data_IF_486732637269
#
_entry.id   IF_486732637269
#
_cell.length_a   1.000
_cell.length_b   1.000
_cell.length_c   1.000
_cell.angle_alpha   90.00
_cell.angle_beta   90.00
_cell.angle_gamma   90.00
#
_symmetry.space_group_name_H-M   'P 1'
#
loop_
_entity.id
_entity.type
_entity.pdbx_description
1 polymer ?
#
# COMPACT_ATOMS: atom_id res chain seq x y z
N UNK A 1 17.74 39.31 -96.88
CA UNK A 1 16.15 38.78 -96.42
C UNK A 1 16.85 37.58 -95.92
N UNK A 2 16.19 38.26 -94.61
CA UNK A 2 16.66 37.08 -93.50
C UNK A 2 15.54 36.22 -92.79
N UNK A 3 15.92 35.35 -92.63
CA UNK A 3 15.19 34.49 -91.53
C UNK A 3 15.76 34.45 -90.06
N UNK A 4 14.54 34.65 -89.34
CA UNK A 4 14.82 34.46 -88.16
C UNK A 4 14.58 33.32 -87.32
N UNK A 5 15.07 32.43 -86.96
CA UNK A 5 15.09 31.20 -86.14
C UNK A 5 14.31 31.64 -84.81
N UNK A 6 13.55 31.82 -84.05
CA UNK A 6 13.16 31.71 -82.84
C UNK A 6 13.20 30.78 -81.91
N UNK A 7 13.99 30.04 -81.01
CA UNK A 7 14.48 29.00 -80.18
C UNK A 7 13.28 28.87 -79.03
N UNK A 8 12.54 28.43 -78.77
CA UNK A 8 11.56 27.98 -78.01
C UNK A 8 12.25 27.47 -76.75
N UNK A 9 13.02 27.57 -76.17
CA UNK A 9 13.04 26.88 -74.69
C UNK A 9 12.07 26.36 -74.06
N UNK A 10 11.59 25.43 -73.73
CA UNK A 10 10.98 24.49 -72.69
C UNK A 10 12.09 23.87 -71.34
N UNK A 11 11.27 24.67 -70.31
CA UNK A 11 12.18 24.63 -68.87
C UNK A 11 11.38 23.39 -68.37
N UNK A 12 11.91 21.92 -68.43
CA UNK A 12 11.21 21.04 -67.94
C UNK A 12 11.55 21.00 -66.12
N UNK A 13 10.58 21.52 -65.62
CA UNK A 13 10.28 21.26 -63.58
C UNK A 13 10.13 20.35 -63.39
N UNK A 14 11.06 19.50 -62.95
CA UNK A 14 11.05 18.19 -62.42
C UNK A 14 10.46 18.39 -61.28
N UNK A 15 9.63 18.33 -60.31
CA UNK A 15 9.09 18.62 -59.24
C UNK A 15 9.48 16.84 -58.63
N UNK A 16 10.54 16.51 -58.00
CA UNK A 16 10.66 15.42 -56.78
C UNK A 16 9.58 15.71 -55.45
N UNK A 17 8.29 14.65 -56.10
CA UNK A 17 7.65 14.43 -55.11
C UNK A 17 8.56 13.52 -54.07
N UNK A 18 9.03 14.10 -52.52
CA UNK A 18 9.44 13.74 -51.86
C UNK A 18 8.34 12.40 -51.04
N UNK A 19 7.98 11.25 -51.52
CA UNK A 19 7.26 10.80 -50.87
C UNK A 19 7.53 10.29 -49.59
N UNK A 20 7.09 10.70 -48.55
CA UNK A 20 7.71 10.14 -47.26
C UNK A 20 7.09 8.72 -47.11
N UNK A 21 7.93 7.82 -46.89
CA UNK A 21 7.50 6.92 -46.97
C UNK A 21 7.35 6.71 -45.61
N UNK A 22 6.53 6.54 -45.11
CA UNK A 22 5.68 6.11 -43.82
C UNK A 22 6.45 4.89 -43.58
N UNK A 23 7.53 4.13 -43.28
CA UNK A 23 7.78 2.94 -42.78
C UNK A 23 6.61 2.86 -41.86
N UNK A 24 5.95 1.68 -42.32
CA UNK A 24 4.64 1.34 -41.06
C UNK A 24 5.68 -0.49 -40.82
N UNK A 25 5.48 -0.03 -39.23
CA UNK A 25 6.56 -0.77 -38.67
C UNK A 25 5.68 -1.61 -38.62
N UNK A 26 6.44 -3.06 -39.47
CA UNK A 26 5.47 -4.51 -39.51
C UNK A 26 5.34 -5.08 -38.42
N UNK A 27 3.91 -5.61 -38.21
CA UNK A 27 3.16 -5.90 -36.93
C UNK A 27 4.41 -6.98 -36.02
N UNK A 28 5.04 -6.44 -35.17
CA UNK A 28 6.22 -7.33 -34.77
C UNK A 28 5.52 -8.67 -34.03
N UNK A 29 6.06 -9.54 -34.38
CA UNK A 29 4.99 -11.45 -33.77
C UNK A 29 5.43 -11.12 -32.40
N UNK A 30 4.61 -10.70 -31.27
CA UNK A 30 5.09 -10.71 -29.96
C UNK A 30 3.86 -11.62 -29.18
N UNK A 31 4.33 -12.30 -28.40
CA UNK A 31 3.81 -13.37 -27.47
C UNK A 31 3.32 -12.60 -25.87
N UNK A 32 2.27 -12.57 -25.21
CA UNK A 32 2.61 -11.67 -24.26
C UNK A 32 1.67 -13.46 -23.31
N UNK A 33 2.60 -13.22 -21.99
CA UNK A 33 1.56 -14.26 -21.00
C UNK A 33 2.23 -13.77 -19.69
N UNK A 34 1.29 -14.10 -18.46
CA UNK A 34 1.42 -13.65 -17.44
C UNK A 34 1.90 -15.38 -16.35
N UNK A 35 2.92 -14.48 -15.34
CA UNK A 35 3.49 -15.25 -14.72
C UNK A 35 3.20 -15.01 -13.72
N UNK A 36 2.89 -16.34 -12.55
CA UNK A 36 1.96 -16.14 -11.03
C UNK A 36 3.01 -16.72 -9.85
N UNK A 37 3.23 -16.13 -8.95
CA UNK A 37 3.34 -16.83 -7.81
C UNK A 37 2.73 -16.50 -6.56
N UNK A 38 2.85 -17.31 -5.50
CA UNK A 38 2.08 -17.39 -4.04
C UNK A 38 3.30 -17.23 -3.34
N UNK A 39 3.42 -16.42 -2.56
CA UNK A 39 4.13 -17.02 -1.33
C UNK A 39 3.53 -16.52 -0.15
N UNK A 40 3.91 -17.73 0.52
CA UNK A 40 2.98 -17.83 1.87
C UNK A 40 4.44 -17.63 3.27
N UNK A 41 4.17 -16.68 4.14
CA UNK A 41 5.20 -16.42 5.15
C UNK A 41 4.27 -16.37 6.66
N UNK A 42 4.86 -17.11 7.50
CA UNK A 42 4.97 -17.02 8.71
C UNK A 42 4.69 -15.93 9.36
N UNK A 43 3.47 -15.40 10.21
CA UNK A 43 3.85 -14.21 11.04
C UNK A 43 4.70 -14.39 11.68
N UNK A 44 5.67 -13.09 12.17
CA UNK A 44 6.88 -13.37 13.37
C UNK A 44 6.50 -11.89 13.66
N UNK A 45 5.35 -11.06 14.23
CA UNK A 45 5.77 -9.83 14.42
C UNK A 45 3.87 -9.75 14.44
N UNK A 46 3.40 -9.01 15.60
CA UNK A 46 1.98 -8.56 15.57
C UNK A 46 2.26 -6.92 16.18
N UNK A 47 1.14 -6.41 15.49
CA UNK A 47 0.98 -4.86 15.98
C UNK A 47 -0.66 -5.06 16.70
N UNK A 48 -0.35 -4.53 18.13
CA UNK A 48 -1.58 -4.44 18.90
C UNK A 48 -2.03 -3.06 18.39
N UNK A 49 -3.77 -2.66 18.48
CA UNK A 49 -3.77 -1.00 18.46
C UNK A 49 -4.80 -1.01 19.31
N UNK A 50 -4.32 -0.58 20.97
CA UNK A 50 -5.53 -0.39 21.80
C UNK A 50 -5.66 1.04 21.82
N UNK A 51 -6.73 1.63 22.76
CA UNK A 51 -6.81 3.35 23.09
C UNK A 51 -8.09 2.87 24.69
N UNK A 52 -7.34 4.30 25.05
CA UNK A 52 -7.85 4.77 26.57
C UNK A 52 -9.29 5.72 25.62
N UNK A 53 -10.52 5.47 26.14
CA UNK A 53 -11.26 6.44 26.17
C UNK A 53 -11.80 6.88 27.75
N UNK A 54 -12.42 8.03 27.92
CA UNK A 54 -12.56 8.90 28.88
C UNK A 54 -13.47 9.49 28.43
N UNK A 55 -14.53 10.08 29.51
CA UNK A 55 -15.70 10.81 29.55
C UNK A 55 -16.01 11.89 30.50
N UNK A 56 -16.43 12.96 30.60
CA UNK A 56 -16.38 13.51 31.63
C UNK A 56 -17.39 15.18 31.51
N UNK A 57 -18.04 15.90 32.44
CA UNK A 57 -18.86 17.26 32.11
C UNK A 57 -17.93 18.20 31.95
N UNK A 58 -16.79 17.72 32.36
CA UNK A 58 -15.60 19.22 31.96
C UNK A 58 -14.28 18.52 31.26
N UNK A 59 -13.74 19.14 30.12
CA UNK A 59 -13.08 18.57 28.99
C UNK A 59 -12.01 18.85 29.66
N UNK A 60 -11.03 19.62 30.41
CA UNK A 60 -10.09 19.38 31.05
C UNK A 60 -9.78 18.41 31.87
N UNK A 61 -10.78 17.90 32.98
CA UNK A 61 -11.03 16.76 33.47
C UNK A 61 -10.58 15.43 32.28
N UNK A 62 -11.66 15.37 31.80
CA UNK A 62 -11.61 13.90 30.71
C UNK A 62 -10.08 14.10 30.06
N UNK A 63 -9.36 14.99 29.58
CA UNK A 63 -8.04 15.55 28.91
C UNK A 63 -7.16 14.72 30.02
N UNK A 64 -7.25 15.46 31.20
CA UNK A 64 -6.38 14.74 32.44
C UNK A 64 -6.14 13.42 32.31
N UNK A 65 -7.80 12.73 32.93
CA UNK A 65 -7.81 11.32 33.27
C UNK A 65 -7.36 10.56 31.79
N UNK A 66 -7.65 11.08 30.72
CA UNK A 66 -7.07 10.20 29.72
C UNK A 66 -5.12 10.10 29.89
N UNK A 67 -4.87 11.34 29.71
CA UNK A 67 -3.09 11.32 29.80
C UNK A 67 -2.85 10.35 30.94
N UNK A 68 -3.45 10.45 32.03
CA UNK A 68 -2.76 9.64 33.16
C UNK A 68 -2.79 8.06 32.82
N UNK A 69 -4.63 7.98 32.63
CA UNK A 69 -4.37 6.50 32.55
C UNK A 69 -3.49 5.82 31.39
N UNK A 70 -3.43 6.61 29.94
CA UNK A 70 -2.81 6.05 28.84
C UNK A 70 -0.95 5.87 29.29
N UNK A 71 -0.51 7.26 29.94
CA UNK A 71 0.68 7.05 30.46
C UNK A 71 0.60 5.67 31.14
N UNK A 72 0.05 5.16 32.20
CA UNK A 72 0.24 4.00 32.94
C UNK A 72 -0.39 2.82 32.00
N UNK A 73 -1.28 2.79 31.36
CA UNK A 73 -1.14 1.64 29.98
C UNK A 73 0.47 1.60 29.33
N UNK A 74 1.12 2.97 29.18
CA UNK A 74 1.93 2.52 28.05
C UNK A 74 3.31 2.27 29.04
N UNK A 75 3.23 2.51 30.60
CA UNK A 75 4.48 2.00 31.41
C UNK A 75 4.17 0.31 31.20
N UNK A 76 2.68 0.25 31.49
CA UNK A 76 2.45 -1.68 31.84
C UNK A 76 3.06 -2.51 30.67
N UNK A 77 2.54 -1.87 29.53
CA UNK A 77 3.03 -3.01 28.24
C UNK A 77 4.47 -2.91 28.13
N UNK A 78 4.98 -1.56 28.19
CA UNK A 78 6.83 -1.86 28.14
C UNK A 78 7.16 -3.11 29.44
N UNK A 79 6.39 -2.81 30.76
CA UNK A 79 7.29 -3.62 31.46
C UNK A 79 6.52 -5.10 31.60
N UNK A 80 5.80 -5.46 30.50
CA UNK A 80 5.31 -6.39 30.19
C UNK A 80 6.11 -7.34 28.62
N UNK A 81 7.03 -6.70 28.34
CA UNK A 81 7.79 -7.11 27.26
C UNK A 81 7.62 -6.25 25.90
N UNK A 82 7.24 -4.82 25.91
CA UNK A 82 6.60 -4.45 24.78
C UNK A 82 8.37 -3.37 24.72
N UNK A 83 8.72 -3.32 23.09
CA UNK A 83 9.58 -2.07 23.20
C UNK A 83 8.83 -0.89 23.08
N UNK A 84 9.80 0.00 24.02
CA UNK A 84 9.26 1.24 23.96
C UNK A 84 9.59 2.56 22.71
N UNK A 85 10.40 2.05 21.74
CA UNK A 85 10.76 2.44 20.64
C UNK A 85 9.53 2.30 19.56
N UNK A 86 8.75 0.85 19.92
CA UNK A 86 8.24 0.68 18.72
C UNK A 86 6.65 1.18 19.26
N UNK A 87 6.31 1.79 20.26
CA UNK A 87 5.24 2.24 20.87
C UNK A 87 5.03 4.02 19.89
N UNK A 88 3.98 3.44 19.57
CA UNK A 88 3.61 4.95 18.51
C UNK A 88 1.69 5.23 19.00
N UNK A 89 1.91 6.96 19.28
CA UNK A 89 0.12 7.48 19.32
C UNK A 89 -0.42 7.63 17.75
N UNK A 90 -1.33 6.64 17.71
CA UNK A 90 -2.28 6.68 16.15
C UNK A 90 -2.89 7.85 16.41
N UNK A 91 -3.90 8.36 17.23
CA UNK A 91 -5.07 8.88 17.27
C UNK A 91 -5.49 9.61 18.69
N UNK A 92 -5.76 10.67 18.38
CA UNK A 92 -5.90 11.65 19.79
C UNK A 92 -6.91 12.39 19.29
N UNK A 93 -7.95 12.23 20.08
CA UNK A 93 -9.61 13.03 19.62
C UNK A 93 -10.01 13.50 20.94
N UNK A 94 -10.19 14.64 20.73
CA UNK A 94 -11.52 14.86 21.79
C UNK A 94 -13.28 16.04 21.64
N UNK A 95 -13.72 15.51 22.08
CA UNK A 95 -14.97 15.97 21.06
C UNK A 95 -16.38 15.63 22.30
N UNK A 96 -16.85 16.48 22.02
CA UNK A 96 -18.81 16.86 22.68
C UNK A 96 -19.70 15.87 22.53
N UNK A 97 -20.11 14.85 23.50
CA UNK A 97 -21.47 14.37 23.36
C UNK A 97 -22.62 14.89 23.49
N UNK A 98 -23.57 15.19 22.59
CA UNK A 98 -24.59 15.59 23.62
C UNK A 98 -25.91 14.37 23.92
N UNK A 99 -26.23 14.92 25.08
CA UNK A 99 -27.82 13.98 25.30
C UNK A 99 -28.70 15.12 25.28
N UNK A 100 -30.08 14.71 24.52
CA UNK A 100 -30.69 15.58 24.28
C UNK A 100 -32.39 15.41 25.11
N UNK A 101 -33.22 16.12 25.00
CA UNK A 101 -34.76 15.51 25.95
C UNK A 101 -35.48 15.36 25.16
N UNK A 102 -36.46 14.96 25.12
CA UNK A 102 -37.77 13.96 24.49
C UNK A 102 -38.40 15.23 23.17
N UNK A 103 -38.02 16.72 23.68
CA UNK A 103 -37.98 17.79 23.05
C UNK A 103 -36.83 17.95 21.54
N UNK A 104 -36.27 17.22 21.73
CA UNK A 104 -35.07 17.23 20.53
C UNK A 104 -34.04 18.52 21.52
N UNK A 105 -33.98 19.41 22.69
CA UNK A 105 -33.25 20.07 22.61
C UNK A 105 -31.84 19.52 23.71
N UNK A 106 -30.74 20.16 24.13
CA UNK A 106 -29.67 19.43 24.28
C UNK A 106 -29.81 19.64 26.39
N UNK A 107 -29.63 17.91 26.72
CA UNK A 107 -29.98 18.16 27.59
C UNK A 107 -28.62 18.83 28.53
N UNK A 108 -27.54 17.66 28.20
CA UNK A 108 -25.93 17.34 29.09
C UNK A 108 -25.52 17.62 27.86
N UNK A 109 -24.29 17.80 27.70
CA UNK A 109 -23.00 17.77 27.19
C UNK A 109 -21.64 17.36 27.61
N UNK A 110 -21.37 16.28 27.23
CA UNK A 110 -20.44 15.10 28.36
C UNK A 110 -19.43 15.27 27.01
N UNK A 111 -17.88 15.77 27.36
CA UNK A 111 -16.71 15.75 26.37
C UNK A 111 -16.17 14.40 26.44
N UNK A 112 -16.13 13.53 25.65
CA UNK A 112 -15.29 12.29 25.20
C UNK A 112 -13.92 12.47 24.75
N UNK A 113 -12.65 12.15 24.92
CA UNK A 113 -11.69 11.77 25.18
C UNK A 113 -11.15 10.65 24.70
N UNK A 114 -10.77 10.54 23.12
CA UNK A 114 -9.52 9.16 22.87
C UNK A 114 -8.31 9.06 22.39
N UNK A 115 -7.36 8.57 22.94
CA UNK A 115 -6.29 8.64 22.98
C UNK A 115 -5.90 6.99 22.44
N UNK A 116 -5.27 6.82 20.90
CA UNK A 116 -5.40 5.80 20.71
C UNK A 116 -3.43 4.95 20.63
N UNK A 117 -3.22 4.38 20.35
CA UNK A 117 -1.90 3.68 20.40
C UNK A 117 -1.52 2.63 20.13
N UNK A 118 -0.40 2.65 19.23
CA UNK A 118 -0.07 1.01 18.37
C UNK A 118 0.97 0.51 19.16
N UNK A 119 1.19 -0.85 19.51
CA UNK A 119 2.37 -1.36 20.22
C UNK A 119 2.92 -2.37 18.82
N UNK A 120 3.56 -2.34 18.89
CA UNK A 120 4.71 -3.38 17.59
C UNK A 120 5.05 -4.92 18.88
N UNK A 121 4.79 -5.75 18.37
CA UNK A 121 5.44 -6.69 19.39
C UNK A 121 5.85 -7.82 18.18
N UNK A 122 7.66 -7.67 18.84
CA UNK A 122 8.28 -8.80 17.81
C UNK A 122 8.23 -10.12 18.62
N UNK A 123 8.37 -10.51 19.62
CA UNK A 123 7.59 -11.94 20.22
C UNK A 123 5.98 -12.21 20.78
N UNK A 124 5.74 -12.93 19.63
CA UNK A 124 4.12 -12.89 19.39
C UNK A 124 3.53 -14.26 21.03
N UNK A 125 4.43 -14.72 21.17
CA UNK A 125 4.53 -15.47 22.47
C UNK A 125 3.93 -14.69 23.60
N UNK A 126 3.92 -12.90 23.76
CA UNK A 126 4.62 -12.10 24.67
C UNK A 126 2.82 -11.28 24.51
N UNK A 127 2.39 -11.55 23.18
CA UNK A 127 1.15 -10.44 22.43
C UNK A 127 -0.19 -10.83 23.67
N UNK A 128 -0.23 -11.58 24.33
CA UNK A 128 -1.44 -11.99 25.56
C UNK A 128 -1.11 -11.06 26.72
N UNK A 129 0.87 -11.48 27.47
CA UNK A 129 1.03 -10.73 28.47
C UNK A 129 0.39 -9.17 28.71
N UNK A 130 1.10 -8.86 27.19
CA UNK A 130 1.08 -7.04 26.53
C UNK A 130 -0.35 -6.54 26.76
N UNK A 131 -1.26 -7.42 26.12
CA UNK A 131 -2.90 -7.21 26.33
C UNK A 131 -3.02 -6.98 27.40
N UNK A 132 -3.10 -8.02 28.45
CA UNK A 132 -3.72 -8.28 29.97
C UNK A 132 -3.16 -7.06 30.10
N UNK A 133 -1.97 -6.60 30.34
CA UNK A 133 -1.29 -5.49 31.46
C UNK A 133 -1.71 -4.03 30.74
N UNK A 134 -2.15 -4.06 29.62
CA UNK A 134 -2.65 -2.85 28.98
C UNK A 134 -4.04 -2.74 29.75
N UNK A 135 -4.80 -3.94 29.76
CA UNK A 135 -6.64 -3.53 30.13
C UNK A 135 -6.61 -3.59 31.81
N UNK A 136 -5.21 -4.27 32.53
CA UNK A 136 -5.11 -3.88 33.60
C UNK A 136 -5.11 -2.38 34.08
N UNK A 137 -4.00 -1.97 33.41
CA UNK A 137 -3.91 -0.23 33.41
C UNK A 137 -4.90 0.27 32.91
N UNK A 138 -6.07 0.22 32.22
CA UNK A 138 -6.71 1.32 32.21
C UNK A 138 -7.28 1.10 30.91
N UNK A 139 -6.33 0.29 29.55
CA UNK A 139 -6.94 0.31 28.29
C UNK A 139 -8.38 -0.13 28.10
N UNK A 140 -9.65 0.34 28.12
CA UNK A 140 -10.32 0.25 27.68
C UNK A 140 -11.17 -0.35 26.43
N UNK A 141 -9.95 -0.12 25.50
CA UNK A 141 -10.29 -0.14 24.18
C UNK A 141 -9.54 -1.12 23.19
N UNK A 142 -9.80 -2.13 22.96
CA UNK A 142 -8.64 -3.01 22.08
C UNK A 142 -9.23 -3.24 20.42
N UNK A 143 -8.47 -2.37 19.70
CA UNK A 143 -9.51 -2.27 18.10
C UNK A 143 -9.59 -3.33 17.16
N UNK A 144 -8.30 -4.08 17.21
CA UNK A 144 -7.67 -4.75 16.41
C UNK A 144 -6.04 -5.35 16.75
N UNK A 145 -5.87 -6.68 16.38
CA UNK A 145 -4.06 -6.90 16.65
C UNK A 145 -4.07 -7.33 14.74
N UNK A 146 -2.79 -7.21 14.43
CA UNK A 146 -2.53 -7.40 13.41
C UNK A 146 -1.54 -7.94 13.00
N UNK A 147 -1.63 -9.15 12.74
CA UNK A 147 -0.45 -10.25 12.60
C UNK A 147 0.89 -9.79 10.99
N UNK A 148 1.75 -9.85 11.38
CA UNK A 148 2.35 -9.56 10.27
C UNK A 148 3.58 -10.45 10.05
N UNK A 149 4.83 -9.98 8.96
CA UNK A 149 6.62 -10.33 8.80
C UNK A 149 6.83 -9.19 8.96
N UNK A 150 7.92 -9.19 9.54
CA UNK A 150 9.26 -8.17 9.94
C UNK A 150 9.33 -7.62 8.76
N UNK A 151 9.58 -8.56 7.78
CA UNK A 151 10.79 -8.22 6.60
C UNK A 151 9.78 -8.65 5.39
N UNK A 152 8.71 -8.04 5.06
CA UNK A 152 8.17 -8.53 4.15
C UNK A 152 8.54 -8.38 2.56
N UNK A 153 10.11 -7.59 2.29
CA UNK A 153 10.72 -7.52 1.27
C UNK A 153 11.01 -9.04 0.34
N UNK A 154 11.33 -10.17 1.67
CA UNK A 154 12.23 -11.06 1.28
C UNK A 154 11.52 -11.64 0.21
N UNK A 155 10.05 -11.58 1.08
CA UNK A 155 8.95 -12.97 0.31
C UNK A 155 8.33 -12.02 -0.78
N UNK A 156 8.73 -10.70 -0.90
CA UNK A 156 8.19 -10.05 -1.99
C UNK A 156 9.06 -10.38 -3.36
N UNK A 157 10.54 -10.03 -2.91
CA UNK A 157 11.37 -10.74 -3.88
C UNK A 157 11.36 -11.65 -4.42
N UNK A 158 10.62 -12.89 -3.43
CA UNK A 158 11.03 -14.03 -3.60
C UNK A 158 9.64 -14.52 -4.64
N UNK A 159 8.64 -14.08 -4.57
CA UNK A 159 7.09 -14.18 -5.37
C UNK A 159 7.60 -13.30 -6.71
N UNK A 160 7.96 -12.34 -6.57
CA UNK A 160 8.59 -11.39 -8.21
C UNK A 160 9.64 -12.53 -8.88
N UNK A 161 10.30 -13.32 -7.97
CA UNK A 161 11.29 -13.69 -8.73
C UNK A 161 10.50 -15.17 -9.67
N UNK A 162 9.73 -16.24 -8.63
CA UNK A 162 9.05 -17.49 -9.17
C UNK A 162 7.94 -16.56 -10.38
N UNK A 163 7.26 -15.52 -9.83
CA UNK A 163 6.25 -15.25 -11.24
C UNK A 163 6.87 -14.88 -12.35
N UNK A 164 8.48 -14.59 -12.26
CA UNK A 164 8.95 -13.92 -13.52
C UNK A 164 9.29 -15.27 -14.22
N UNK A 165 9.85 -16.48 -13.11
CA UNK A 165 10.80 -17.83 -13.88
C UNK A 165 9.29 -18.44 -14.59
N UNK A 166 7.87 -18.76 -14.00
CA UNK A 166 6.83 -18.88 -14.03
C UNK A 166 6.34 -18.12 -15.73
N UNK A 167 6.05 -17.17 -15.85
CA UNK A 167 6.45 -16.54 -16.85
C UNK A 167 7.06 -16.80 -18.07
N UNK A 168 8.50 -16.78 -17.93
CA UNK A 168 9.11 -17.42 -19.26
C UNK A 168 8.98 -18.55 -19.43
N UNK A 169 8.42 -19.92 -18.07
CA UNK A 169 8.31 -21.21 -18.61
C UNK A 169 7.56 -21.20 -19.48
N UNK A 170 6.11 -20.06 -19.45
CA UNK A 170 4.89 -20.59 -20.18
C UNK A 170 5.00 -19.49 -21.42
N UNK A 171 5.82 -19.08 -21.93
CA UNK A 171 6.75 -18.42 -22.76
C UNK A 171 6.97 -19.50 -23.56
N UNK A 172 8.35 -20.12 -22.99
CA UNK A 172 9.04 -21.04 -23.97
C UNK A 172 7.84 -22.04 -24.45
N UNK A 173 7.07 -22.73 -23.34
CA UNK A 173 6.29 -23.70 -23.88
C UNK A 173 5.26 -23.39 -24.99
N UNK A 174 4.54 -22.41 -24.95
CA UNK A 174 4.03 -21.87 -26.24
C UNK A 174 4.50 -21.36 -27.31
N UNK A 175 5.61 -21.07 -27.49
CA UNK A 175 6.59 -20.43 -28.36
C UNK A 175 7.53 -21.84 -29.12
N UNK A 176 7.45 -23.10 -28.60
CA UNK A 176 7.86 -24.02 -28.57
C UNK A 176 6.61 -25.04 -29.44
N UNK A 177 5.67 -25.24 -29.18
CA UNK A 177 4.38 -25.21 -29.51
C UNK A 177 3.77 -24.69 -30.69
N UNK A 178 4.49 -23.53 -31.10
CA UNK A 178 4.48 -22.82 -32.45
C UNK A 178 5.25 -23.01 -33.45
N UNK A 179 6.42 -23.85 -33.13
CA UNK A 179 7.82 -24.02 -33.79
C UNK A 179 8.61 -23.20 -33.37
N UNK A 180 8.60 -22.23 -32.52
CA UNK A 180 9.63 -20.93 -32.00
C UNK A 180 10.04 -21.10 -31.51
N UNK A 181 10.92 -20.09 -30.78
CA UNK A 181 11.44 -19.58 -30.15
C UNK A 181 11.46 -18.22 -29.00
N UNK A 182 11.30 -18.58 -27.82
CA UNK A 182 11.75 -16.82 -27.35
C UNK A 182 12.84 -16.08 -27.65
N UNK A 183 13.11 -14.94 -28.33
CA UNK A 183 13.99 -14.54 -28.41
C UNK A 183 14.78 -13.33 -27.44
N UNK A 184 13.84 -12.41 -27.15
CA UNK A 184 13.63 -11.16 -26.63
C UNK A 184 12.47 -10.90 -25.70
N UNK A 185 12.83 -9.92 -24.81
CA UNK A 185 11.87 -9.37 -24.20
C UNK A 185 11.73 -8.41 -24.04
N UNK A 186 10.69 -7.90 -24.69
CA UNK A 186 9.77 -6.57 -25.26
C UNK A 186 9.58 -5.77 -23.93
N UNK A 187 9.24 -6.11 -22.44
CA UNK A 187 8.26 -5.57 -22.12
C UNK A 187 8.30 -6.17 -20.73
N UNK A 188 8.04 -5.76 -19.39
CA UNK A 188 7.95 -6.22 -18.27
C UNK A 188 6.83 -5.57 -17.53
N UNK A 189 6.09 -5.83 -16.99
CA UNK A 189 5.36 -5.18 -16.15
C UNK A 189 4.88 -6.08 -14.67
N UNK A 190 4.78 -5.35 -13.60
CA UNK A 190 4.74 -6.01 -12.38
C UNK A 190 3.22 -5.58 -11.90
N UNK A 191 2.41 -6.33 -11.09
CA UNK A 191 1.20 -6.31 -10.86
C UNK A 191 1.04 -7.01 -9.62
N UNK A 192 1.07 -6.44 -8.20
CA UNK A 192 1.84 -7.13 -7.10
C UNK A 192 0.18 -6.76 -5.93
N UNK A 193 -0.55 -7.51 -5.47
CA UNK A 193 -1.51 -7.56 -4.64
C UNK A 193 -1.20 -8.54 -3.46
N UNK A 194 -0.97 -7.42 -2.32
CA UNK A 194 -1.14 -8.23 -0.81
C UNK A 194 -2.35 -8.19 -0.36
N UNK A 195 -2.35 -9.80 -0.02
CA UNK A 195 -3.70 -10.57 -0.13
C UNK A 195 -3.72 -10.45 2.03
#
# INVERSE_FOLDING_TARGET
MNKKVIALMTAAVLSISCISANAEEAPRRSLTVTGESTVTAKSDMATIHLSVETSSLNVKAAVRENANTMTAVRHAVISSGADASKIETSNYQVYPQNTYDDKGRVKNTKYSCTNSMNVEVSRLDKTGDIMDAAVAAGANRIDSIDFSVKNPQIYKDQALREATADALRKANIMAAALGRSVVNVISVSEDSHNV
#
